data_IF_842098786024
#
_entry.id   IF_842098786024
#
_cell.length_a   1.000
_cell.length_b   1.000
_cell.length_c   1.000
_cell.angle_alpha   90.00
_cell.angle_beta   90.00
_cell.angle_gamma   90.00
#
_symmetry.space_group_name_H-M   'P 1'
#
loop_
_entity.id
_entity.type
_entity.pdbx_description
1 polymer ?
#
# COMPACT_ATOMS: atom_id res chain seq x y z
N UNK A 1 19.40 -1.24 24.55
CA UNK A 1 18.95 -0.52 23.97
C UNK A 1 17.39 -0.06 24.35
N UNK A 2 17.10 0.76 25.20
CA UNK A 2 15.63 0.99 26.01
C UNK A 2 15.03 1.23 25.08
N UNK A 3 13.76 0.34 25.29
CA UNK A 3 12.37 0.31 24.53
C UNK A 3 11.28 1.43 24.59
N UNK A 4 10.85 1.90 23.18
CA UNK A 4 10.28 3.06 23.08
C UNK A 4 8.98 2.98 22.46
N UNK A 5 8.62 1.92 22.00
CA UNK A 5 7.49 1.80 21.40
C UNK A 5 7.34 0.08 21.48
N UNK A 6 6.25 -0.28 21.85
CA UNK A 6 5.95 -1.79 21.18
C UNK A 6 4.60 -1.71 20.33
N UNK A 7 4.48 -2.53 19.06
CA UNK A 7 3.43 -2.87 18.69
C UNK A 7 2.92 -3.93 18.73
N UNK A 8 1.33 -4.25 18.11
CA UNK A 8 1.13 -5.76 18.45
C UNK A 8 0.05 -6.01 17.12
N UNK A 9 -0.08 -7.05 16.72
CA UNK A 9 -0.32 -7.20 15.55
C UNK A 9 -2.45 -6.44 15.74
N UNK A 10 -2.46 -6.40 13.98
CA UNK A 10 -4.14 -6.27 13.67
C UNK A 10 -4.73 -7.82 13.59
N UNK A 11 -5.73 -7.43 14.01
CA UNK A 11 -6.54 -8.66 13.65
C UNK A 11 -7.41 -7.95 12.45
N UNK A 12 -8.64 -8.78 11.76
CA UNK A 12 -9.55 -8.29 11.13
C UNK A 12 -10.86 -8.67 11.50
N UNK A 13 -11.61 -7.68 11.62
CA UNK A 13 -13.21 -7.92 12.46
C UNK A 13 -14.18 -8.26 10.84
N UNK A 14 -13.49 -8.01 9.75
CA UNK A 14 -14.59 -8.10 8.64
C UNK A 14 -13.91 -8.46 7.80
N UNK A 15 -12.99 -9.77 7.52
CA UNK A 15 -12.41 -10.06 6.42
C UNK A 15 -13.19 -10.53 5.28
N UNK A 16 -14.34 -11.44 5.42
CA UNK A 16 -14.97 -12.08 4.72
C UNK A 16 -16.27 -11.50 4.46
N UNK A 17 -16.30 -9.86 4.75
CA UNK A 17 -17.75 -8.96 4.76
C UNK A 17 -18.00 -8.81 3.12
N UNK A 18 -17.70 -8.38 2.12
CA UNK A 18 -17.60 -8.55 0.93
C UNK A 18 -15.78 -9.02 0.07
N UNK A 19 -16.36 -8.72 -1.39
CA UNK A 19 -15.11 -9.33 -2.56
C UNK A 19 -14.05 -8.03 -2.47
N UNK A 20 -13.96 -7.15 -1.65
CA UNK A 20 -12.87 -5.88 -1.21
C UNK A 20 -12.39 -6.49 -0.03
N UNK A 21 -12.83 -6.53 1.01
CA UNK A 21 -12.49 -6.82 2.61
C UNK A 21 -11.04 -8.40 2.15
N UNK A 22 -11.40 -9.36 1.64
CA UNK A 22 -10.56 -10.64 1.29
C UNK A 22 -9.61 -10.13 0.96
N UNK A 23 -9.23 -9.52 -0.30
CA UNK A 23 -7.65 -9.46 -0.77
C UNK A 23 -6.96 -8.38 0.20
N UNK A 24 -7.71 -7.37 0.33
CA UNK A 24 -7.46 -6.41 1.66
C UNK A 24 -6.66 -6.89 2.71
N UNK A 25 -7.18 -8.04 3.38
CA UNK A 25 -6.78 -8.56 4.49
C UNK A 25 -5.27 -9.56 4.45
N UNK A 26 -5.30 -9.79 3.13
CA UNK A 26 -4.12 -11.13 2.58
C UNK A 26 -3.33 -9.22 2.65
N UNK A 27 -3.53 -8.59 1.82
CA UNK A 27 -2.51 -7.06 1.84
C UNK A 27 -1.89 -6.48 3.03
N UNK A 28 -2.22 -6.92 4.28
CA UNK A 28 -2.46 -5.95 5.55
C UNK A 28 -1.64 -7.41 6.21
N UNK A 29 -2.27 -8.56 5.82
CA UNK A 29 -0.76 -9.72 6.40
C UNK A 29 -0.06 -9.70 6.11
N UNK A 30 0.61 -9.43 4.39
CA UNK A 30 1.81 -9.27 4.00
C UNK A 30 3.24 -8.49 4.92
N UNK A 31 2.17 -7.17 5.40
CA UNK A 31 2.85 -6.25 6.38
C UNK A 31 3.07 -6.72 7.68
N UNK A 32 2.05 -7.23 8.15
CA UNK A 32 1.75 -7.04 10.27
C UNK A 32 2.01 -8.93 10.38
N UNK A 33 2.27 -9.94 9.24
CA UNK A 33 2.89 -11.48 9.42
C UNK A 33 4.04 -11.49 9.58
N UNK A 34 3.99 -11.25 8.06
CA UNK A 34 6.15 -10.75 7.80
C UNK A 34 6.96 -10.01 7.94
N UNK A 35 6.05 -8.88 7.49
CA UNK A 35 7.60 -7.74 7.11
C UNK A 35 7.65 -7.12 8.68
N UNK A 36 6.56 -6.82 9.08
CA UNK A 36 6.75 -6.36 10.50
C UNK A 36 7.72 -6.85 11.46
N UNK A 37 6.82 -8.03 11.62
CA UNK A 37 7.96 -9.47 12.35
C UNK A 37 9.36 -9.68 11.63
N UNK A 38 9.97 -9.66 10.61
CA UNK A 38 11.09 -9.45 9.83
C UNK A 38 11.85 -8.28 10.31
N UNK A 39 11.48 -7.38 9.95
CA UNK A 39 11.89 -5.94 10.66
C UNK A 39 12.25 -5.77 12.13
N UNK A 40 11.49 -5.98 13.04
CA UNK A 40 11.70 -5.94 14.58
C UNK A 40 12.52 -7.50 15.26
N UNK A 41 12.62 -8.55 14.62
CA UNK A 41 13.58 -9.46 14.54
C UNK A 41 14.78 -9.41 14.14
N UNK A 42 15.06 -8.53 13.23
CA UNK A 42 16.40 -8.18 12.73
C UNK A 42 17.03 -6.48 13.24
N UNK A 43 16.34 -6.25 13.74
CA UNK A 43 16.95 -5.25 14.05
C UNK A 43 16.87 -3.87 13.02
N UNK A 44 15.80 -4.16 12.39
CA UNK A 44 15.51 -3.24 11.00
C UNK A 44 14.52 -2.19 11.56
N UNK A 45 14.44 -0.51 11.11
CA UNK A 45 13.39 -0.13 10.87
C UNK A 45 12.18 -0.11 10.66
N UNK A 46 11.45 -0.27 11.36
CA UNK A 46 9.88 -0.13 11.17
C UNK A 46 8.88 1.03 11.92
N UNK A 47 7.64 0.53 11.32
CA UNK A 47 6.68 1.83 11.81
C UNK A 47 5.70 1.57 12.71
N UNK A 48 5.22 2.05 13.52
CA UNK A 48 4.03 1.99 14.14
C UNK A 48 3.14 2.40 13.43
N UNK A 49 1.77 1.63 13.51
CA UNK A 49 0.91 1.75 12.67
C UNK A 49 -0.28 2.66 13.03
N UNK A 50 -0.27 3.51 13.60
CA UNK A 50 -0.83 4.65 14.04
C UNK A 50 -1.79 4.24 14.83
N UNK A 51 -2.08 2.93 15.67
CA UNK A 51 -2.68 2.46 16.41
C UNK A 51 -1.93 0.99 17.00
N UNK A 52 -2.95 0.25 18.08
CA UNK A 52 -2.37 -1.38 18.94
C UNK A 52 -1.15 -1.23 19.43
N UNK A 53 -0.95 -0.36 19.88
CA UNK A 53 0.81 -0.33 20.25
C UNK A 53 0.76 0.78 21.29
N UNK A 54 1.95 0.40 22.47
CA UNK A 54 2.23 1.86 23.46
C UNK A 54 3.78 1.92 23.40
N UNK A 55 3.96 3.58 23.14
CA UNK A 55 4.56 4.37 23.74
C UNK A 55 5.52 4.71 24.80
N UNK A 56 6.79 4.96 25.30
CA UNK A 56 6.77 5.47 26.14
C UNK A 56 7.19 6.66 25.99
N UNK A 57 6.33 7.65 26.79
CA UNK A 57 6.39 9.19 27.51
C UNK A 57 7.79 9.89 26.44
N UNK A 58 8.82 9.53 27.67
CA UNK A 58 10.70 10.14 27.09
C UNK A 58 11.09 9.53 25.83
N UNK A 59 10.35 8.70 24.94
CA UNK A 59 10.86 8.49 23.85
C UNK A 59 10.20 9.40 22.84
N UNK A 60 8.54 9.62 23.45
CA UNK A 60 7.99 10.89 22.00
C UNK A 60 8.10 12.06 22.13
N UNK A 61 9.05 12.75 23.85
CA UNK A 61 9.42 14.13 24.14
C UNK A 61 10.86 13.96 23.16
N UNK A 62 11.55 13.06 23.74
CA UNK A 62 13.12 13.31 23.33
C UNK A 62 13.06 12.88 21.73
N UNK A 63 12.14 12.08 21.24
CA UNK A 63 12.25 12.28 19.59
C UNK A 63 11.32 13.54 18.80
N UNK A 64 10.86 14.57 19.54
CA UNK A 64 10.22 16.00 19.27
C UNK A 64 9.25 16.18 18.93
N UNK A 65 8.54 15.05 19.70
CA UNK A 65 7.02 15.08 20.00
C UNK A 65 6.30 14.79 18.11
N UNK A 66 4.89 14.48 18.55
CA UNK A 66 4.12 14.84 16.94
C UNK A 66 4.23 16.13 16.38
N UNK A 67 4.60 15.64 15.04
CA UNK A 67 5.19 16.63 13.95
C UNK A 67 3.67 16.68 12.81
N UNK A 68 3.22 17.79 12.44
CA UNK A 68 2.23 17.84 11.24
C UNK A 68 3.01 17.70 10.40
N UNK A 69 4.03 18.24 9.91
CA UNK A 69 4.92 18.27 8.20
C UNK A 69 4.41 17.32 7.47
N UNK A 70 4.10 15.86 8.22
CA UNK A 70 3.53 14.72 7.24
C UNK A 70 2.55 14.28 7.61
N UNK A 71 1.64 13.74 6.34
CA UNK A 71 0.34 12.84 6.45
C UNK A 71 0.18 11.96 7.44
N UNK A 72 1.33 11.20 7.49
CA UNK A 72 1.94 10.03 8.24
C UNK A 72 2.78 10.32 9.43
N UNK A 73 2.14 11.12 10.48
CA UNK A 73 3.13 11.31 12.14
C UNK A 73 3.16 10.16 12.52
N UNK A 74 2.93 9.34 12.38
CA UNK A 74 2.91 7.80 13.40
C UNK A 74 4.21 7.37 12.72
N UNK A 75 4.41 6.99 11.60
CA UNK A 75 5.79 6.68 10.63
C UNK A 75 6.73 7.34 11.00
N UNK A 76 6.57 9.05 10.76
CA UNK A 76 7.47 9.90 10.74
C UNK A 76 8.25 10.15 12.32
N UNK A 77 7.11 10.01 13.43
CA UNK A 77 7.87 9.93 14.88
C UNK A 77 8.80 8.57 15.31
N UNK A 78 8.16 7.57 14.37
CA UNK A 78 8.80 6.10 14.04
C UNK A 78 9.98 5.78 14.23
N UNK A 79 10.38 6.99 13.22
CA UNK A 79 12.10 6.99 12.21
C UNK A 79 12.95 8.07 13.13
N UNK A 80 12.03 9.06 13.52
CA UNK A 80 12.59 10.48 14.45
C UNK A 80 12.98 9.76 15.65
N UNK A 81 12.37 8.63 16.45
CA UNK A 81 12.51 7.90 17.34
C UNK A 81 14.04 6.75 17.65
N UNK A 82 13.85 5.86 16.03
CA UNK A 82 14.60 4.82 16.13
C UNK A 82 16.09 5.44 15.33
N UNK A 83 16.26 6.62 14.84
CA UNK A 83 17.63 7.55 14.32
C UNK A 83 18.09 7.79 15.87
N UNK A 84 17.18 8.31 16.64
CA UNK A 84 17.55 8.93 18.00
C UNK A 84 18.45 7.53 18.82
N UNK A 85 18.10 6.20 18.24
CA UNK A 85 18.70 4.95 18.92
C UNK A 85 17.59 4.02 19.97
N UNK A 86 16.12 4.88 19.88
CA UNK A 86 15.30 4.36 20.75
C UNK A 86 14.69 2.54 19.71
N UNK A 87 14.66 1.57 20.80
CA UNK A 87 14.07 0.41 19.86
C UNK A 87 12.94 0.54 19.64
N UNK A 88 12.44 -0.87 18.81
CA UNK A 88 11.02 -0.68 18.55
C UNK A 88 10.80 -2.34 18.75
N UNK A 89 9.71 -2.79 19.39
CA UNK A 89 9.66 -4.01 19.11
C UNK A 89 8.09 -4.45 18.68
N UNK A 90 7.85 -5.13 18.06
CA UNK A 90 7.11 -6.04 17.54
C UNK A 90 6.51 -7.35 18.61
N UNK A 91 4.84 -7.70 18.80
CA UNK A 91 4.49 -8.42 19.21
C UNK A 91 3.40 -9.43 18.25
N UNK A 92 3.44 -10.25 17.50
CA UNK A 92 3.35 -10.68 16.82
C UNK A 92 1.89 -11.93 17.16
N UNK A 93 2.09 -12.27 18.71
CA UNK A 93 0.91 -13.43 19.15
C UNK A 93 -0.35 -12.38 20.03
N UNK A 94 -0.11 -10.80 20.08
CA UNK A 94 -1.08 -9.72 20.48
C UNK A 94 -1.81 -9.43 19.71
N UNK A 95 -3.22 -9.87 19.42
CA UNK A 95 -4.24 -9.45 18.27
C UNK A 95 -4.80 -8.29 18.99
N UNK A 96 -4.88 -7.41 18.21
CA UNK A 96 -6.06 -5.82 18.66
C UNK A 96 -6.88 -6.23 17.30
N UNK A 97 -7.93 -6.27 17.52
CA UNK A 97 -9.05 -5.80 16.39
C UNK A 97 -9.16 -4.60 15.79
N UNK A 98 -9.36 -4.89 14.42
CA UNK A 98 -9.35 -3.86 13.46
C UNK A 98 -10.56 -3.85 12.36
N UNK A 99 -10.92 -3.04 12.05
CA UNK A 99 -11.92 -2.77 10.61
C UNK A 99 -11.27 -2.60 9.46
N UNK A 100 -11.45 -3.63 8.39
CA UNK A 100 -10.72 -3.46 6.51
C UNK A 100 -11.87 -2.01 5.99
N UNK A 101 -12.02 -1.67 5.50
CA UNK A 101 -12.39 -0.59 4.65
C UNK A 101 -13.35 -1.54 3.68
N UNK A 102 -14.84 -1.17 3.62
CA UNK A 102 -15.42 -2.32 3.07
C UNK A 102 -15.67 -1.94 1.50
N UNK A 103 -15.84 -0.67 0.99
CA UNK A 103 -16.09 0.39 0.01
C UNK A 103 -14.67 1.25 -1.01
N UNK A 104 -14.98 0.79 -2.16
CA UNK A 104 -13.36 0.85 -2.51
C UNK A 104 -12.76 2.75 -2.68
N UNK A 105 -13.71 3.50 -2.64
CA UNK A 105 -13.05 4.99 -2.57
C UNK A 105 -12.11 5.08 -1.00
N UNK A 106 -13.16 4.75 0.06
CA UNK A 106 -12.37 4.62 1.40
C UNK A 106 -11.29 3.97 1.19
N UNK A 107 -11.02 2.77 0.71
CA UNK A 107 -9.72 1.89 0.37
C UNK A 107 -8.24 2.89 0.26
N UNK A 108 -9.12 3.62 -1.33
CA UNK A 108 -8.11 4.26 -2.32
C UNK A 108 -7.91 5.87 -1.47
N UNK A 109 -8.52 5.87 -0.59
CA UNK A 109 -8.49 7.33 0.01
C UNK A 109 -7.41 6.46 1.63
N UNK A 110 -7.36 5.47 2.11
CA UNK A 110 -6.71 5.33 3.15
C UNK A 110 -5.16 4.74 2.19
N UNK A 111 -5.36 3.91 1.23
CA UNK A 111 -3.82 3.96 0.19
C UNK A 111 -3.24 5.38 0.08
N UNK A 112 -3.95 5.84 -0.59
CA UNK A 112 -3.63 7.20 -0.37
C UNK A 112 -2.61 8.10 0.62
N UNK A 113 -3.30 8.49 1.68
CA UNK A 113 -2.64 8.78 2.95
C UNK A 113 -1.35 7.89 3.28
N UNK A 114 -1.01 6.38 3.42
CA UNK A 114 -0.49 5.61 3.34
C UNK A 114 1.07 6.30 2.28
N UNK A 115 0.82 5.84 1.23
CA UNK A 115 1.88 6.41 -0.20
C UNK A 115 2.03 7.67 0.26
N UNK A 116 0.92 8.83 0.58
CA UNK A 116 1.75 10.17 0.41
C UNK A 116 2.59 10.41 2.04
N UNK A 117 2.14 9.51 2.95
CA UNK A 117 3.07 9.53 4.19
C UNK A 117 4.38 9.19 4.01
N UNK A 118 4.00 7.79 3.64
CA UNK A 118 5.68 6.98 3.43
C UNK A 118 6.61 7.81 2.40
N UNK A 119 6.55 8.67 1.17
CA UNK A 119 6.98 9.50 0.76
C UNK A 119 7.85 10.40 0.88
N UNK A 120 6.92 11.12 1.78
CA UNK A 120 6.93 12.18 2.35
C UNK A 120 8.51 12.52 3.52
N UNK A 121 8.22 10.79 4.41
CA UNK A 121 8.92 10.55 5.33
C UNK A 121 9.78 10.05 4.50
N UNK A 122 10.25 9.58 3.41
CA UNK A 122 11.37 9.15 2.86
C UNK A 122 12.37 10.38 2.57
N UNK A 123 11.55 11.17 1.69
CA UNK A 123 12.33 12.55 1.40
C UNK A 123 12.75 13.26 2.93
N UNK A 124 11.60 12.94 4.15
CA UNK A 124 12.14 14.02 4.92
C UNK A 124 13.53 13.65 5.88
N UNK A 125 13.45 12.06 5.42
CA UNK A 125 14.84 11.47 6.39
C UNK A 125 15.56 10.79 5.89
N UNK A 126 15.82 10.72 4.24
CA UNK A 126 16.93 10.15 3.38
C UNK A 126 17.84 10.10 4.00
N UNK A 127 18.15 11.59 3.80
CA UNK A 127 19.88 12.07 4.38
C UNK A 127 20.05 11.69 5.61
N UNK A 128 19.19 11.87 6.55
CA UNK A 128 19.34 11.48 7.93
C UNK A 128 19.51 10.04 8.17
N UNK A 129 18.98 9.23 7.42
CA UNK A 129 19.13 7.67 6.90
C UNK A 129 20.71 7.28 6.74
N UNK A 130 21.05 7.69 5.62
CA UNK A 130 22.00 7.77 4.72
C UNK A 130 23.08 8.39 5.52
N UNK A 131 23.44 9.19 6.48
CA UNK A 131 24.28 9.76 6.73
C UNK A 131 24.60 9.48 8.20
N UNK A 132 23.45 8.47 8.94
CA UNK A 132 23.56 8.16 10.59
C UNK A 132 24.70 6.85 10.52
N UNK A 133 25.50 7.52 11.19
CA UNK A 133 26.93 6.64 11.41
C UNK A 133 26.70 5.53 12.14
N UNK A 134 26.19 5.18 12.74
CA UNK A 134 25.69 3.95 13.37
C UNK A 134 25.01 2.81 12.90
N UNK A 135 23.96 3.66 11.97
CA UNK A 135 23.33 2.38 10.97
C UNK A 135 23.99 1.46 9.98
N UNK A 136 23.92 0.55 10.30
CA UNK A 136 24.69 -0.69 8.74
C UNK A 136 24.20 -0.47 7.21
N UNK A 137 24.99 -0.72 6.53
CA UNK A 137 24.68 -0.30 5.23
C UNK A 137 23.11 -1.23 4.82
N UNK A 138 22.83 -2.75 5.71
CA UNK A 138 21.25 -3.13 5.55
C UNK A 138 20.58 -2.34 5.77
N UNK A 139 20.46 -1.70 7.23
CA UNK A 139 19.86 -0.96 7.87
C UNK A 139 19.29 0.26 6.89
N UNK A 140 19.78 0.94 6.96
CA UNK A 140 20.16 2.33 5.58
C UNK A 140 19.37 1.80 4.38
N UNK A 141 19.45 0.69 3.90
CA UNK A 141 18.71 0.13 2.49
C UNK A 141 17.57 0.06 2.84
N UNK A 142 17.02 -1.35 3.95
CA UNK A 142 16.31 -1.67 4.34
C UNK A 142 15.19 -0.66 4.56
N UNK A 143 15.32 0.77 5.44
CA UNK A 143 15.21 1.64 5.52
C UNK A 143 14.64 2.30 4.56
N UNK A 144 15.40 2.67 3.21
CA UNK A 144 15.25 3.60 2.31
C UNK A 144 14.10 2.82 1.60
N UNK A 145 14.12 1.34 1.19
CA UNK A 145 13.06 0.81 0.42
C UNK A 145 11.95 0.30 1.01
N UNK A 146 11.89 0.74 2.77
CA UNK A 146 10.66 0.81 3.52
C UNK A 146 9.82 1.73 2.61
N UNK A 147 10.15 3.20 3.14
CA UNK A 147 9.91 4.56 3.11
C UNK A 147 9.33 4.49 1.57
N UNK A 148 10.52 3.82 0.70
CA UNK A 148 10.19 4.42 -1.14
C UNK A 148 9.44 2.90 -1.48
N UNK A 149 8.77 2.03 -0.79
CA UNK A 149 8.45 1.15 -1.33
C UNK A 149 7.08 1.18 -2.41
N UNK A 150 6.07 2.30 -1.88
CA UNK A 150 5.19 2.82 -2.46
C UNK A 150 5.68 3.47 -4.29
N UNK A 151 6.95 3.91 -4.24
CA UNK A 151 7.80 4.40 -5.73
C UNK A 151 6.93 3.50 -7.11
N UNK A 152 6.96 1.89 -6.52
CA UNK A 152 6.60 1.12 -7.48
C UNK A 152 5.26 1.21 -8.49
N UNK A 153 4.55 2.45 -7.53
CA UNK A 153 3.44 2.74 -8.36
C UNK A 153 3.75 3.17 -9.72
N UNK A 154 3.68 4.62 -9.55
CA UNK A 154 4.17 5.50 -11.00
C UNK A 154 5.08 4.38 -11.93
N UNK A 155 5.78 3.06 -11.24
CA UNK A 155 7.00 2.93 -11.88
C UNK A 155 5.82 1.99 -12.95
N UNK A 156 4.90 1.01 -12.19
CA UNK A 156 4.00 0.85 -12.80
C UNK A 156 3.38 1.16 -14.05
N UNK A 157 2.80 2.53 -13.87
CA UNK A 157 2.30 3.29 -15.17
C UNK A 157 3.26 3.38 -16.10
N UNK A 158 4.68 3.72 -15.64
CA UNK A 158 5.56 4.11 -16.88
C UNK A 158 5.67 2.54 -17.71
N UNK A 159 5.88 1.38 -16.83
CA UNK A 159 6.15 0.22 -17.80
C UNK A 159 4.82 -0.22 -18.29
N UNK A 160 3.50 0.12 -17.86
CA UNK A 160 2.43 -0.04 -18.95
C UNK A 160 3.07 0.95 -20.43
N UNK A 161 3.01 2.15 -19.89
CA UNK A 161 3.28 2.84 -21.07
C UNK A 161 4.56 2.75 -22.52
N UNK A 162 5.18 1.95 -21.48
CA UNK A 162 6.23 1.58 -22.23
C UNK A 162 6.06 0.42 -23.03
N UNK A 163 4.62 -0.40 -22.69
CA UNK A 163 4.55 -1.58 -23.29
C UNK A 163 4.27 -1.61 -25.03
N UNK A 164 3.78 -0.83 -25.12
CA UNK A 164 2.73 -0.27 -26.47
C UNK A 164 4.05 0.01 -27.71
N UNK A 165 4.78 1.26 -27.21
CA UNK A 165 6.27 1.73 -27.97
C UNK A 165 6.84 0.34 -28.25
N UNK A 166 7.47 -0.56 -26.79
CA UNK A 166 8.49 -2.08 -27.51
C UNK A 166 7.62 -2.70 -28.03
N UNK A 167 6.58 -2.89 -27.92
CA UNK A 167 6.07 -4.29 -28.69
C UNK A 167 5.61 -3.65 -30.31
N UNK A 168 5.92 -2.43 -31.05
CA UNK A 168 5.75 -2.03 -31.76
C UNK A 168 7.45 -1.69 -32.53
N UNK A 169 8.47 -1.62 -32.07
CA UNK A 169 9.81 -1.44 -32.22
C UNK A 169 11.01 -3.07 -32.02
N UNK A 170 10.27 -3.48 -31.11
CA UNK A 170 11.15 -4.64 -30.90
C UNK A 170 10.56 -6.00 -31.11
N UNK A 171 11.48 -6.88 -32.31
CA UNK A 171 11.59 -7.53 -32.81
C UNK A 171 11.52 -9.29 -31.71
N UNK A 172 11.87 -9.13 -30.87
CA UNK A 172 12.08 -9.96 -30.00
C UNK A 172 11.12 -10.09 -28.20
N UNK A 173 10.80 -11.29 -28.12
CA UNK A 173 9.84 -11.26 -26.98
C UNK A 173 10.83 -11.66 -25.60
N UNK A 174 12.15 -11.46 -26.15
CA UNK A 174 13.19 -11.43 -24.56
C UNK A 174 13.02 -10.49 -23.64
N UNK A 175 12.01 -9.82 -23.53
CA UNK A 175 11.82 -8.36 -23.23
C UNK A 175 12.42 -8.35 -21.75
N UNK A 176 12.00 -9.36 -20.59
CA UNK A 176 11.97 -9.51 -19.27
C UNK A 176 13.57 -10.57 -18.88
N UNK A 177 14.82 -10.48 -18.22
CA UNK A 177 15.44 -11.05 -18.57
C UNK A 177 15.10 -12.14 -17.49
N UNK A 178 15.74 -13.57 -17.62
CA UNK A 178 14.80 -14.60 -16.75
C UNK A 178 15.04 -14.67 -15.09
N UNK A 179 15.99 -14.06 -14.24
CA UNK A 179 16.10 -13.65 -12.95
C UNK A 179 15.05 -13.06 -12.31
N UNK A 180 14.08 -11.87 -13.64
CA UNK A 180 13.08 -10.82 -12.93
C UNK A 180 11.40 -11.90 -13.18
N UNK A 181 11.46 -13.33 -14.04
CA UNK A 181 10.48 -14.21 -13.66
C UNK A 181 10.66 -14.99 -12.09
N UNK A 182 12.02 -15.17 -11.78
CA UNK A 182 12.04 -15.39 -10.17
C UNK A 182 11.76 -14.39 -9.56
N UNK A 183 11.85 -12.97 -9.60
CA UNK A 183 11.71 -12.05 -8.81
C UNK A 183 9.93 -11.84 -8.54
N UNK A 184 9.32 -12.39 -9.35
CA UNK A 184 7.80 -12.26 -9.42
C UNK A 184 7.41 -13.09 -8.58
N UNK A 185 8.03 -14.24 -7.96
CA UNK A 185 7.64 -15.27 -6.56
C UNK A 185 7.64 -14.45 -5.89
N UNK A 186 8.76 -13.48 -4.94
CA UNK A 186 8.85 -12.90 -4.15
C UNK A 186 7.57 -12.59 -3.58
N UNK A 187 6.61 -11.42 -3.83
CA UNK A 187 5.12 -11.17 -3.61
C UNK A 187 4.49 -12.29 -3.28
N UNK A 188 4.04 -13.17 -4.30
CA UNK A 188 3.46 -14.70 -3.82
C UNK A 188 3.57 -15.30 -2.19
N UNK A 189 5.02 -15.67 -2.48
CA UNK A 189 5.44 -16.26 -1.53
C UNK A 189 5.51 -15.49 -0.09
N UNK A 190 5.60 -14.21 -0.20
CA UNK A 190 5.39 -13.19 0.94
C UNK A 190 3.92 -13.26 1.57
N UNK A 191 2.92 -13.22 0.68
CA UNK A 191 1.65 -13.16 1.21
C UNK A 191 1.10 -14.36 1.39
N UNK A 192 1.78 -15.83 0.54
CA UNK A 192 1.26 -17.11 0.82
C UNK A 192 1.67 -17.50 2.66
N UNK A 193 3.27 -17.21 2.93
CA UNK A 193 3.81 -17.14 3.99
C UNK A 193 2.54 -16.89 4.84
N UNK A 194 2.11 -15.44 4.59
CA UNK A 194 1.67 -14.69 6.14
C UNK A 194 0.34 -15.17 5.97
N UNK A 195 -0.37 -16.10 5.32
CA UNK A 195 -1.43 -16.49 5.72
C UNK A 195 -1.47 -18.00 6.09
N UNK A 196 -0.55 -18.52 6.08
CA UNK A 196 -0.15 -19.83 6.53
C UNK A 196 0.22 -19.69 7.77
N UNK A 197 0.94 -18.59 8.26
CA UNK A 197 1.59 -18.71 9.76
C UNK A 197 0.46 -17.72 10.85
N UNK A 198 -0.47 -16.98 10.01
CA UNK A 198 -1.81 -16.31 10.64
C UNK A 198 -2.55 -17.12 10.79
N UNK A 199 -3.27 -18.00 10.10
CA UNK A 199 -4.25 -18.64 9.90
C UNK A 199 -4.14 -20.45 9.56
N UNK A 200 -5.03 -21.19 10.33
CA UNK A 200 -5.38 -22.61 9.89
C UNK A 200 -5.67 -22.82 8.71
N UNK A 201 -6.90 -21.97 8.42
CA UNK A 201 -7.12 -22.12 6.47
C UNK A 201 -6.11 -21.14 5.93
N UNK A 202 -5.08 -21.01 6.02
CA UNK A 202 -3.87 -20.12 4.96
C UNK A 202 -4.18 -20.53 3.52
N UNK A 203 -3.85 -21.55 3.61
CA UNK A 203 -3.70 -21.73 2.03
C UNK A 203 -5.55 -21.73 1.09
N UNK A 204 -6.49 -22.00 1.66
CA UNK A 204 -7.73 -21.07 0.83
C UNK A 204 -7.96 -19.77 1.29
N UNK A 205 -7.33 -19.13 2.19
CA UNK A 205 -7.28 -17.55 2.45
C UNK A 205 -6.73 -17.24 0.97
N UNK A 206 -5.38 -17.81 0.83
CA UNK A 206 -4.59 -17.01 -0.69
C UNK A 206 -4.99 -17.12 -1.95
N UNK A 207 -6.21 -18.14 -1.70
CA UNK A 207 -6.50 -18.51 -3.13
C UNK A 207 -7.19 -16.70 -3.93
N UNK A 208 -6.85 -15.82 -3.01
CA UNK A 208 -7.52 -14.58 -2.92
C UNK A 208 -6.62 -13.40 -3.48
N UNK A 209 -5.49 -14.52 -3.63
CA UNK A 209 -4.01 -13.18 -4.35
C UNK A 209 -4.09 -12.81 -5.30
N UNK A 210 -4.55 -13.46 -6.47
CA UNK A 210 -4.94 -13.02 -7.91
C UNK A 210 -5.58 -11.81 -8.32
N UNK A 211 -6.90 -11.63 -7.02
CA UNK A 211 -7.57 -10.71 -6.77
C UNK A 211 -6.66 -9.08 -6.24
N UNK A 212 -6.24 -10.14 -5.32
CA UNK A 212 -5.14 -8.71 -4.75
C UNK A 212 -4.66 -8.29 -5.77
N UNK A 213 -3.97 -8.91 -6.46
CA UNK A 213 -2.86 -8.41 -7.97
C UNK A 213 -3.91 -7.43 -8.53
N UNK A 214 -4.76 -7.77 -8.70
CA UNK A 214 -5.73 -7.20 -10.05
C UNK A 214 -6.05 -5.88 -9.00
N UNK A 215 -6.57 -5.90 -8.01
CA UNK A 215 -6.92 -4.26 -6.93
C UNK A 215 -5.23 -3.65 -6.65
N UNK A 216 -4.39 -4.03 -6.22
CA UNK A 216 -3.46 -3.67 -6.59
C UNK A 216 -2.53 -2.58 -7.78
N UNK A 217 -2.89 -3.21 -9.06
CA UNK A 217 -2.44 -3.04 -10.04
C UNK A 217 -3.37 -1.89 -10.40
N UNK A 218 -4.67 -1.93 -9.95
CA UNK A 218 -6.20 -1.43 -10.32
C UNK A 218 -5.52 0.26 -9.87
N UNK A 219 -5.77 0.23 -8.47
CA UNK A 219 -4.74 1.48 -7.45
C UNK A 219 -3.81 2.56 -8.31
N UNK A 220 -3.54 1.61 -8.92
CA UNK A 220 -1.93 2.42 -9.60
C UNK A 220 -1.61 3.81 -9.45
N UNK A 221 -3.04 4.33 -10.87
CA UNK A 221 -3.50 6.06 -10.91
C UNK A 221 -3.79 6.45 -9.61
N UNK A 222 -4.23 6.28 -8.69
CA UNK A 222 -4.41 6.90 -7.18
C UNK A 222 -3.62 7.20 -6.30
N UNK A 223 -2.55 6.13 -6.70
CA UNK A 223 -1.19 5.89 -5.88
C UNK A 223 0.16 7.11 -6.06
N UNK A 224 -0.25 6.66 -7.57
CA UNK A 224 0.96 7.65 -8.16
C UNK A 224 0.60 9.09 -8.06
N UNK A 225 -0.96 9.77 -8.18
CA UNK A 225 -0.84 10.80 -7.55
C UNK A 225 -0.80 11.26 -6.20
N UNK A 226 -0.36 10.32 -5.31
CA UNK A 226 0.20 10.81 -3.86
C UNK A 226 1.62 10.60 -4.04
N UNK A 227 2.32 10.03 -4.63
CA UNK A 227 3.63 9.66 -5.20
C UNK A 227 3.92 11.19 -5.31
N UNK A 228 3.60 12.07 -6.53
CA UNK A 228 3.63 13.02 -7.07
C UNK A 228 3.47 14.30 -5.87
N UNK A 229 2.29 13.98 -5.74
CA UNK A 229 1.96 15.14 -4.61
C UNK A 229 3.05 15.21 -3.52
N UNK A 230 3.25 14.25 -2.40
CA UNK A 230 4.29 13.88 -2.00
C UNK A 230 5.62 14.52 -2.51
N UNK A 231 5.93 14.44 -3.55
CA UNK A 231 7.61 14.71 -4.21
C UNK A 231 7.63 16.16 -4.60
N UNK A 232 5.97 16.75 -4.68
CA UNK A 232 6.22 18.15 -5.44
C UNK A 232 5.81 19.08 -3.76
N UNK A 233 5.97 18.45 -2.57
CA UNK A 233 5.03 18.56 -1.28
C UNK A 233 4.22 19.73 -1.52
N UNK A 234 2.78 19.31 -2.07
CA UNK A 234 1.79 19.32 -1.97
C UNK A 234 0.82 19.01 -0.74
N UNK A 235 0.85 20.12 -0.05
CA UNK A 235 -0.41 20.17 1.25
C UNK A 235 -2.02 20.06 0.90
N UNK A 236 -2.26 19.22 1.26
CA UNK A 236 -3.85 19.05 1.04
C UNK A 236 -4.52 19.80 1.78
N UNK A 237 -5.60 20.51 1.58
CA UNK A 237 -5.82 21.74 2.98
C UNK A 237 -6.55 20.84 3.69
N UNK A 238 -7.24 19.88 3.31
CA UNK A 238 -8.47 19.02 4.35
C UNK A 238 -7.63 17.18 4.70
N UNK A 239 -7.78 16.98 6.33
CA UNK A 239 -7.43 15.59 6.75
C UNK A 239 -8.65 14.62 6.26
N UNK A 240 -8.69 13.85 5.01
CA UNK A 240 -9.86 13.49 4.55
C UNK A 240 -9.65 11.84 5.35
N UNK A 241 -10.73 12.10 6.84
CA UNK A 241 -10.46 10.72 7.48
C UNK A 241 -10.90 9.41 6.67
N UNK A 242 -10.18 8.61 7.09
CA UNK A 242 -10.49 7.06 6.15
C UNK A 242 -11.94 6.66 6.76
N UNK A 243 -13.02 6.60 6.62
CA UNK A 243 -14.47 5.49 6.86
C UNK A 243 -14.56 4.86 7.52
N UNK A 244 -14.68 4.59 8.82
CA UNK A 244 -14.82 3.35 9.60
C UNK A 244 -16.25 2.84 9.73
N UNK A 245 -16.87 1.79 9.44
CA UNK A 245 -18.55 1.52 9.28
C UNK A 245 -17.84 0.76 10.86
N UNK A 246 -18.84 1.28 11.59
CA UNK A 246 -19.17 0.21 13.32
C UNK A 246 -19.66 -0.76 12.88
N UNK A 247 -19.60 -2.04 12.87
CA UNK A 247 -19.86 -2.61 12.31
C UNK A 247 -21.35 -3.31 13.36
N UNK A 248 -20.97 -2.61 15.10
CA UNK A 248 -21.17 -3.41 15.96
C UNK A 248 -22.49 -2.00 16.73
N UNK A 249 -22.91 -0.72 15.72
CA UNK A 249 -24.19 -0.36 15.41
C UNK A 249 -24.53 0.17 14.29
N UNK A 250 -25.71 -0.20 14.01
CA UNK A 250 -26.38 -0.11 13.12
C UNK A 250 -26.78 1.53 12.57
N UNK A 251 -25.99 2.36 12.78
CA UNK A 251 -25.91 3.47 12.03
C UNK A 251 -24.75 3.64 10.78
N UNK A 252 -24.94 3.59 9.82
CA UNK A 252 -24.28 4.29 8.94
C UNK A 252 -24.01 5.77 8.97
N UNK A 253 -22.65 5.48 9.34
CA UNK A 253 -21.73 6.53 9.80
C UNK A 253 -21.27 6.90 8.14
N UNK A 254 -22.34 8.42 7.75
CA UNK A 254 -22.05 8.94 6.43
C UNK A 254 -20.55 10.05 6.43
N UNK A 255 -19.27 9.41 6.12
CA UNK A 255 -18.50 9.77 5.65
C UNK A 255 -17.92 9.83 4.80
N UNK A 256 -17.45 10.89 3.92
CA UNK A 256 -17.47 11.41 2.69
C UNK A 256 -15.81 10.72 2.49
N UNK A 257 -15.57 9.79 1.65
CA UNK A 257 -14.80 9.77 0.81
C UNK A 257 -14.13 11.09 -0.67
N UNK A 258 -13.12 11.35 -0.28
CA UNK A 258 -13.49 12.45 -1.62
C UNK A 258 -13.35 11.56 -2.97
N UNK A 259 -14.41 11.89 -3.86
CA UNK A 259 -15.10 11.35 -4.69
C UNK A 259 -14.62 11.84 -5.92
N UNK A 260 -13.48 12.08 -7.26
CA UNK A 260 -13.18 12.49 -7.85
C UNK A 260 -13.24 11.75 -9.62
N UNK A 261 -13.85 12.48 -9.90
CA UNK A 261 -14.11 12.17 -11.55
C UNK A 261 -13.06 12.24 -12.35
N UNK A 262 -12.11 13.25 -12.40
CA UNK A 262 -10.98 13.57 -12.98
C UNK A 262 -10.15 12.04 -12.96
N UNK A 263 -10.00 11.27 -11.85
CA UNK A 263 -9.41 9.94 -11.27
C UNK A 263 -10.11 9.00 -11.95
N UNK A 264 -11.20 8.83 -12.21
CA UNK A 264 -11.99 7.88 -12.67
C UNK A 264 -11.56 8.01 -13.83
N UNK A 265 -11.42 8.86 -14.88
CA UNK A 265 -11.30 9.42 -15.88
C UNK A 265 -10.18 8.74 -16.60
N UNK A 266 -9.03 9.07 -15.54
CA UNK A 266 -7.62 8.66 -15.66
C UNK A 266 -7.61 6.66 -15.79
N UNK A 267 -8.39 6.45 -14.85
CA UNK A 267 -8.58 5.32 -14.83
C UNK A 267 -8.68 4.35 -15.75
N UNK A 268 -10.22 4.62 -16.32
CA UNK A 268 -10.76 4.46 -17.34
C UNK A 268 -9.44 4.79 -18.85
N UNK A 269 -8.65 5.42 -18.81
CA UNK A 269 -7.58 6.10 -20.34
C UNK A 269 -6.75 4.91 -19.65
N UNK A 270 -6.45 4.80 -18.44
CA UNK A 270 -5.54 3.50 -18.54
C UNK A 270 -5.68 2.12 -18.62
N UNK A 271 -7.22 1.68 -18.25
CA UNK A 271 -7.62 0.89 -18.92
C UNK A 271 -7.53 0.71 -20.70
N UNK A 272 -8.08 1.21 -21.34
CA UNK A 272 -8.42 1.28 -22.72
C UNK A 272 -6.77 1.34 -23.37
N UNK A 273 -5.42 1.76 -22.50
CA UNK A 273 -4.38 1.50 -23.34
C UNK A 273 -4.19 0.24 -22.63
N UNK A 274 -4.08 -0.39 -21.25
CA UNK A 274 -3.96 -1.73 -21.03
C UNK A 274 -5.09 -2.40 -22.24
N UNK A 275 -5.75 -2.66 -22.44
CA UNK A 275 -6.81 -3.14 -23.35
C UNK A 275 -6.16 -3.22 -24.95
N UNK A 276 -5.59 -2.20 -25.43
CA UNK A 276 -4.46 -1.91 -26.34
C UNK A 276 -3.15 -3.17 -26.35
N UNK A 277 -2.58 -2.39 -25.29
CA UNK A 277 -1.46 -3.35 -25.07
C UNK A 277 -1.85 -4.76 -25.15
N UNK A 278 -3.05 -5.44 -24.05
CA UNK A 278 -2.88 -6.21 -24.14
C UNK A 278 -3.36 -7.24 -25.27
N UNK A 279 -4.04 -6.42 -26.45
CA UNK A 279 -4.88 -7.13 -28.04
C UNK A 279 -3.24 -7.19 -28.42
N UNK A 280 -2.42 -6.08 -28.42
CA UNK A 280 -1.37 -6.12 -29.59
C UNK A 280 -0.21 -7.46 -29.00
N UNK A 281 -0.30 -8.08 -27.65
CA UNK A 281 0.87 -8.75 -26.22
C UNK A 281 0.64 -10.35 -27.13
N UNK A 282 -1.25 -10.13 -27.20
CA UNK A 282 -1.69 -11.72 -27.65
C UNK A 282 -1.17 -12.71 -28.73
N UNK A 283 -0.47 -11.16 -29.85
CA UNK A 283 -0.24 -11.63 -31.16
C UNK A 283 1.00 -11.37 -31.23
N UNK A 284 1.77 -10.59 -30.93
CA UNK A 284 3.37 -10.27 -30.79
C UNK A 284 4.36 -11.14 -29.57
N UNK A 285 3.62 -10.71 -28.12
CA UNK A 285 4.49 -10.62 -27.34
C UNK A 285 3.69 -11.85 -25.99
N UNK A 286 2.86 -13.24 -26.66
CA UNK A 286 1.93 -13.55 -25.82
C UNK A 286 2.50 -14.19 -24.26
N UNK A 287 3.63 -14.11 -24.10
CA UNK A 287 4.65 -13.86 -22.77
C UNK A 287 4.21 -13.08 -21.84
N UNK A 288 3.66 -11.59 -22.36
CA UNK A 288 3.48 -10.58 -21.12
C UNK A 288 2.17 -10.41 -21.02
N UNK A 289 1.05 -11.16 -21.76
CA UNK A 289 -0.49 -10.75 -22.08
C UNK A 289 -1.17 -11.72 -20.73
N UNK A 290 -0.32 -12.67 -19.74
CA UNK A 290 -1.40 -12.40 -18.46
C UNK A 290 -1.11 -11.49 -17.99
N UNK A 291 0.38 -11.06 -17.72
CA UNK A 291 1.05 -9.85 -16.99
C UNK A 291 -0.34 -8.69 -17.43
N UNK A 292 -0.54 -8.03 -18.46
CA UNK A 292 -0.94 -6.93 -19.14
C UNK A 292 -2.68 -7.19 -18.96
N UNK A 293 -3.21 -8.59 -18.72
CA UNK A 293 -4.43 -8.96 -18.50
C UNK A 293 -4.83 -8.31 -17.15
N UNK A 294 -4.03 -8.39 -16.23
CA UNK A 294 -4.37 -8.08 -15.15
C UNK A 294 -4.16 -6.42 -15.09
N UNK A 295 -3.57 -5.86 -15.21
CA UNK A 295 -3.40 -4.58 -15.57
C UNK A 295 -4.72 -3.97 -16.31
N UNK A 296 -5.04 -4.60 -17.43
CA UNK A 296 -6.53 -4.30 -17.77
C UNK A 296 -7.75 -4.10 -16.82
N UNK A 297 -8.09 -5.85 -16.23
CA UNK A 297 -9.11 -6.04 -15.15
C UNK A 297 -9.19 -5.28 -14.35
N UNK A 298 -7.96 -4.89 -13.66
CA UNK A 298 -7.09 -3.99 -12.24
C UNK A 298 -7.77 -2.78 -12.56
N UNK A 299 -7.34 -1.85 -13.69
CA UNK A 299 -8.12 -0.82 -14.32
C UNK A 299 -9.43 -0.62 -14.27
N UNK A 300 -10.36 -1.29 -15.31
CA UNK A 300 -11.48 -1.76 -15.55
C UNK A 300 -12.61 -1.72 -14.25
N UNK A 301 -12.18 -2.77 -13.53
CA UNK A 301 -12.56 -2.99 -12.21
C UNK A 301 -12.38 -1.56 -11.24
N UNK A 302 -11.73 -1.32 -10.85
CA UNK A 302 -11.25 -0.12 -10.02
C UNK A 302 -12.15 1.16 -10.97
N UNK A 303 -12.38 1.14 -12.18
CA UNK A 303 -12.74 2.52 -12.24
C UNK A 303 -14.38 2.44 -12.60
N UNK A 304 -14.91 0.88 -13.05
CA UNK A 304 -16.19 1.06 -12.81
C UNK A 304 -16.80 0.94 -11.74
N UNK A 305 -16.03 0.57 -10.16
CA UNK A 305 -16.42 0.74 -8.93
C UNK A 305 -16.29 2.26 -8.52
N UNK A 306 -15.23 2.36 -8.78
CA UNK A 306 -14.40 4.20 -8.51
C UNK A 306 -15.84 5.56 -9.01
N UNK A 307 -16.71 5.09 -10.34
CA UNK A 307 -17.55 5.69 -10.89
C UNK A 307 -19.03 5.17 -10.37
N UNK A 308 -19.15 3.86 -9.79
CA UNK A 308 -20.42 3.73 -8.94
C UNK A 308 -20.66 4.35 -7.71
N UNK A 309 -19.96 4.24 -7.16
CA UNK A 309 -19.59 4.77 -5.67
C UNK A 309 -19.42 6.23 -5.72
N UNK A 310 -18.98 6.87 -6.91
CA UNK A 310 -19.17 8.45 -6.51
C UNK A 310 -20.12 8.84 -7.12
N UNK A 311 -20.88 8.08 -8.22
CA UNK A 311 -22.12 8.68 -8.80
C UNK A 311 -23.01 8.46 -7.19
N UNK A 312 -23.29 7.68 -6.33
CA UNK A 312 -24.08 7.21 -5.32
C UNK A 312 -23.84 8.27 -4.13
N UNK A 313 -22.71 8.56 -3.84
CA UNK A 313 -22.38 9.41 -3.10
C UNK A 313 -22.98 11.05 -3.43
N UNK A 314 -22.65 11.38 -4.46
CA UNK A 314 -22.39 12.93 -4.71
C UNK A 314 -24.85 13.11 -5.43
N UNK A 315 -25.53 11.52 -5.71
CA UNK A 315 -26.80 12.07 -5.45
C UNK A 315 -27.70 11.43 -3.72
N UNK A 316 -26.50 10.98 -3.05
CA UNK A 316 -26.97 11.54 -1.95
C UNK A 316 -26.95 12.63 -1.00
N UNK A 317 -25.91 13.82 -1.31
CA UNK A 317 -25.40 15.38 -1.60
C UNK A 317 -26.64 15.98 -1.97
N UNK A 318 -27.45 15.72 -2.73
CA UNK A 318 -28.45 16.32 -3.54
C UNK A 318 -29.45 16.40 -2.57
N UNK A 319 -29.97 14.90 -2.03
CA UNK A 319 -30.91 14.90 -1.38
C UNK A 319 -30.82 15.53 0.22
#
# INVERSE_FOLDING_TARGET
KDVGMVQTRWGHLNPFHNLLTRPHTIALDGHLVVEQVARSRNDLLFNFNGSAGVWRKKCIIDSGGWQSDTIAEDLDLSYRAQIRGWDFRYLFDIVSPAEIPSELISFKSQQFRWVKGSVQCLCKHLLNIIRHSKFSFWQRYQAIMHLGGYLMHPMMLCFLISTVPYMLYADTDKLLPTWLGFAGFGPPLLYAVAQISAYRDGLSRFVWFPVLMVLGLGVAVNNTKAVIEALFGYKSDDFVRTPKSSYVSNEENEFYANSNYLLVFLEILFGIYAFVSLFISISKFPSMSPFLAFFFIGFILVAIFSYLETSRLLKKVKE
#
